data_IF_673060503799
#
_entry.id   IF_673060503799
#
_cell.length_a   1.000
_cell.length_b   1.000
_cell.length_c   1.000
_cell.angle_alpha   90.00
_cell.angle_beta   90.00
_cell.angle_gamma   90.00
#
_symmetry.space_group_name_H-M   'P 1'
#
loop_
_entity.id
_entity.type
_entity.pdbx_description
1 polymer ?
#
# COMPACT_ATOMS: atom_id res chain seq x y z
N UNK A 1 33.80 -23.31 14.96
CA UNK A 1 33.06 -22.04 14.50
C UNK A 1 32.70 -21.70 13.44
N UNK A 2 32.96 -21.75 12.51
CA UNK A 2 32.36 -21.31 10.57
C UNK A 2 32.14 -22.74 10.79
N UNK A 3 31.50 -23.91 10.87
CA UNK A 3 30.58 -24.44 10.66
C UNK A 3 29.20 -24.41 11.80
N UNK A 4 29.34 -23.45 13.01
CA UNK A 4 28.09 -23.55 13.47
C UNK A 4 27.28 -21.73 13.18
N UNK A 5 28.51 -21.29 12.25
CA UNK A 5 27.89 -20.03 11.85
C UNK A 5 27.06 -20.05 10.48
N UNK A 6 27.52 -21.07 9.88
CA UNK A 6 26.95 -21.44 8.65
C UNK A 6 25.24 -21.75 8.28
N UNK A 7 24.70 -21.95 9.06
CA UNK A 7 23.84 -21.98 9.26
C UNK A 7 22.50 -20.60 9.20
N UNK A 8 22.60 -20.24 10.22
CA UNK A 8 22.62 -18.81 10.29
C UNK A 8 22.78 -17.82 9.43
N UNK A 9 23.97 -17.54 8.74
CA UNK A 9 24.95 -17.08 7.99
C UNK A 9 23.86 -16.90 6.35
N UNK A 10 23.49 -18.69 5.71
CA UNK A 10 22.88 -18.93 4.64
C UNK A 10 21.85 -18.74 5.19
N UNK A 11 20.84 -19.20 6.08
CA UNK A 11 19.40 -18.45 6.82
C UNK A 11 19.09 -17.12 5.95
N UNK A 12 19.63 -16.21 6.55
CA UNK A 12 20.48 -14.34 6.65
C UNK A 12 20.14 -13.92 5.12
N UNK A 13 21.20 -14.49 4.85
CA UNK A 13 21.33 -14.49 3.25
C UNK A 13 20.94 -14.35 2.09
N UNK A 14 20.45 -15.86 2.24
CA UNK A 14 19.24 -16.31 1.23
C UNK A 14 17.68 -15.65 1.34
N UNK A 15 17.62 -15.71 2.58
CA UNK A 15 15.71 -14.88 2.66
C UNK A 15 15.83 -13.35 2.34
N UNK A 16 17.19 -12.79 2.70
CA UNK A 16 17.28 -11.39 1.96
C UNK A 16 17.72 -11.22 0.46
N UNK A 17 18.56 -12.14 0.30
CA UNK A 17 18.92 -11.81 -1.07
C UNK A 17 17.85 -12.26 -1.93
N UNK A 18 17.11 -13.03 -1.79
CA UNK A 18 15.77 -13.38 -3.17
C UNK A 18 14.72 -12.73 -2.37
N UNK A 19 14.55 -11.86 -1.38
CA UNK A 19 13.86 -10.76 -1.79
C UNK A 19 14.20 -9.57 -2.23
N UNK A 20 15.18 -8.84 -2.29
CA UNK A 20 15.82 -7.96 -2.73
C UNK A 20 15.63 -7.79 -3.77
N UNK A 21 16.29 -9.43 -4.75
CA UNK A 21 16.27 -10.02 -6.14
C UNK A 21 14.84 -9.58 -6.44
N UNK A 22 13.97 -10.03 -6.22
CA UNK A 22 12.45 -9.53 -6.41
C UNK A 22 12.01 -8.01 -6.19
N UNK A 23 12.33 -7.85 -4.98
CA UNK A 23 12.33 -5.76 -4.99
C UNK A 23 12.59 -5.42 -6.27
N UNK A 24 13.54 -6.07 -6.64
CA UNK A 24 14.75 -5.11 -7.99
C UNK A 24 13.97 -5.03 -8.95
N UNK A 25 13.47 -6.64 -9.43
CA UNK A 25 12.71 -6.92 -10.58
C UNK A 25 11.39 -5.92 -11.01
N UNK A 26 10.80 -5.91 -9.51
CA UNK A 26 9.64 -5.22 -9.44
C UNK A 26 10.08 -3.62 -9.46
N UNK A 27 10.90 -3.40 -9.12
CA UNK A 27 11.34 -1.41 -9.03
C UNK A 27 11.37 -1.40 -10.62
N UNK A 28 12.52 -2.15 -11.23
CA UNK A 28 12.58 -2.04 -12.69
C UNK A 28 11.19 -2.18 -13.67
N UNK A 29 10.56 -3.03 -13.24
CA UNK A 29 9.12 -3.04 -13.67
C UNK A 29 8.16 -1.67 -13.71
N UNK A 30 8.18 -1.10 -12.86
CA UNK A 30 7.89 -0.07 -12.41
C UNK A 30 7.96 1.06 -12.68
N UNK A 31 9.01 1.39 -13.22
CA UNK A 31 9.76 2.12 -14.45
C UNK A 31 9.22 3.89 -13.44
N UNK A 32 9.88 4.01 -12.21
CA UNK A 32 10.22 4.95 -11.57
C UNK A 32 8.91 5.43 -10.58
N UNK A 33 7.70 4.17 -11.02
CA UNK A 33 6.40 4.00 -10.06
C UNK A 33 6.74 3.98 -8.74
N UNK A 34 6.05 4.78 -7.39
CA UNK A 34 6.47 4.48 -6.54
C UNK A 34 5.51 2.94 -5.81
N UNK A 35 6.45 2.07 -5.35
CA UNK A 35 6.05 0.94 -4.84
C UNK A 35 6.34 0.98 -3.59
N UNK A 36 5.23 0.33 -2.50
CA UNK A 36 5.26 0.22 -1.26
C UNK A 36 5.03 -1.69 -0.77
N UNK A 37 5.86 -2.14 0.31
CA UNK A 37 6.16 -2.89 0.60
C UNK A 37 4.71 -3.57 1.89
N UNK A 38 4.10 -4.45 1.34
CA UNK A 38 2.46 -4.66 2.24
C UNK A 38 2.28 -6.00 2.64
N UNK A 39 3.05 -6.97 2.35
CA UNK A 39 3.48 -8.39 2.63
C UNK A 39 3.94 -8.69 3.97
N UNK A 40 3.79 -8.07 5.11
CA UNK A 40 3.93 -8.52 6.68
C UNK A 40 2.71 -9.63 6.47
N UNK A 41 1.45 -9.40 6.45
CA UNK A 41 0.39 -10.61 7.31
C UNK A 41 0.69 -11.82 6.49
N UNK A 42 1.76 -12.43 5.47
CA UNK A 42 2.02 -12.91 4.87
C UNK A 42 3.00 -14.19 4.82
N UNK A 43 3.91 -13.57 5.88
CA UNK A 43 5.18 -13.99 6.42
C UNK A 43 5.60 -14.07 7.92
N UNK A 44 6.23 -14.62 8.48
CA UNK A 44 6.62 -14.91 9.69
C UNK A 44 7.24 -13.74 10.55
N UNK A 45 6.35 -13.82 12.08
CA UNK A 45 7.05 -12.51 12.61
C UNK A 45 8.13 -11.48 12.13
N UNK A 46 9.35 -12.35 12.46
CA UNK A 46 10.64 -10.81 12.74
C UNK A 46 11.06 -11.65 11.30
N UNK A 47 10.69 -11.91 9.99
CA UNK A 47 10.81 -12.23 8.90
C UNK A 47 10.10 -11.13 7.98
N UNK A 48 9.02 -10.68 8.69
CA UNK A 48 8.37 -9.48 7.90
C UNK A 48 8.99 -8.25 7.87
N UNK A 49 9.79 -7.86 9.22
CA UNK A 49 10.57 -6.80 9.56
C UNK A 49 11.99 -6.89 8.53
N UNK A 50 12.72 -8.44 8.43
CA UNK A 50 13.70 -8.47 7.72
C UNK A 50 13.07 -7.97 6.48
N UNK A 51 11.87 -8.31 5.61
CA UNK A 51 11.55 -8.30 3.92
C UNK A 51 11.36 -7.05 3.92
N UNK A 52 10.35 -6.70 4.81
CA UNK A 52 10.44 -5.25 4.66
C UNK A 52 11.77 -3.78 4.40
N UNK A 53 12.73 -4.44 5.13
CA UNK A 53 14.06 -4.24 4.90
C UNK A 53 14.90 -4.45 3.51
N UNK A 54 14.94 -5.49 3.14
CA UNK A 54 15.10 -6.07 1.83
C UNK A 54 14.83 -5.99 0.59
N UNK A 55 13.07 -5.73 0.73
CA UNK A 55 12.35 -4.77 -0.67
C UNK A 55 13.02 -3.48 -0.36
N UNK A 56 12.80 -2.71 0.73
CA UNK A 56 13.33 -1.78 0.74
C UNK A 56 14.76 -1.38 -0.19
N UNK A 57 16.02 -2.17 0.44
CA UNK A 57 16.95 -1.67 -0.45
C UNK A 57 17.12 -2.60 -1.88
N UNK A 58 16.13 -3.34 -2.03
CA UNK A 58 16.06 -4.10 -3.68
C UNK A 58 14.72 -2.95 -4.22
N UNK A 59 14.44 -1.27 -3.92
CA UNK A 59 14.43 -0.32 -4.70
C UNK A 59 12.75 -0.25 -4.72
N UNK A 60 12.36 -0.82 -3.07
CA UNK A 60 10.52 -0.24 -3.14
C UNK A 60 10.89 0.86 -2.39
N UNK A 61 10.10 2.11 -2.25
CA UNK A 61 10.02 3.61 -1.33
C UNK A 61 9.80 3.73 0.14
N UNK A 62 8.67 2.76 0.27
CA UNK A 62 8.15 2.50 1.76
C UNK A 62 7.61 1.09 1.89
N UNK A 63 7.17 0.90 3.42
CA UNK A 63 6.70 -0.61 4.04
C UNK A 63 5.35 0.19 4.53
N UNK A 64 4.72 -0.80 5.18
CA UNK A 64 3.49 -0.45 6.11
C UNK A 64 3.82 -1.68 7.26
N UNK A 65 4.92 -2.05 7.38
CA UNK A 65 5.69 -2.43 8.74
C UNK A 65 6.16 -1.57 9.39
N UNK A 66 6.01 -1.07 10.77
CA UNK A 66 5.75 -0.42 11.88
C UNK A 66 7.23 -0.40 12.28
N UNK A 67 7.42 -1.73 12.72
CA UNK A 67 8.62 -2.11 13.30
C UNK A 67 9.92 -2.11 12.29
N UNK A 68 10.21 -2.00 10.93
CA UNK A 68 10.74 -2.30 10.03
C UNK A 68 11.05 -0.32 9.89
N UNK A 69 9.79 0.40 10.44
CA UNK A 69 10.15 1.51 9.98
C UNK A 69 10.57 2.77 11.43
N UNK A 70 10.42 1.71 12.27
CA UNK A 70 11.48 2.43 13.65
C UNK A 70 12.52 1.51 13.66
N UNK A 71 13.10 0.63 13.35
CA UNK A 71 14.26 -0.36 13.10
C UNK A 71 15.25 0.28 12.54
N UNK A 72 15.08 0.69 11.38
CA UNK A 72 15.91 1.08 9.82
C UNK A 72 15.52 2.31 9.70
N UNK A 73 14.51 3.33 10.65
CA UNK A 73 14.33 4.51 9.66
C UNK A 73 13.74 4.33 8.15
N UNK A 74 13.12 3.52 7.69
CA UNK A 74 12.35 3.44 6.07
C UNK A 74 10.66 3.92 6.72
N UNK A 75 10.92 4.78 5.87
CA UNK A 75 9.39 5.28 5.50
C UNK A 75 8.23 4.61 5.86
N UNK A 76 6.78 4.89 6.60
CA UNK A 76 6.09 4.04 6.90
C UNK A 76 4.68 4.75 6.12
N UNK A 77 4.46 3.94 5.33
CA UNK A 77 2.99 4.13 4.97
C UNK A 77 1.58 2.91 5.06
N UNK A 78 0.49 3.43 5.24
CA UNK A 78 -0.63 2.58 5.67
C UNK A 78 -1.75 3.52 4.60
N UNK A 79 -2.85 2.81 4.74
CA UNK A 79 -4.55 3.09 4.56
C UNK A 79 -5.10 2.22 5.20
N UNK A 80 -6.40 2.97 5.42
CA UNK A 80 -7.60 2.06 6.08
C UNK A 80 -7.73 0.81 5.22
N UNK A 81 -8.00 0.01 5.83
CA UNK A 81 -8.75 -1.62 5.62
C UNK A 81 -10.08 -1.52 5.19
N UNK A 82 -10.54 -2.46 4.84
CA UNK A 82 -11.74 -2.73 4.41
C UNK A 82 -12.57 -2.78 5.84
N UNK A 83 -12.04 -3.70 7.25
CA UNK A 83 -12.55 -3.47 8.01
C UNK A 83 -12.81 -2.46 8.83
N UNK A 84 -12.21 -1.33 8.85
CA UNK A 84 -12.50 0.06 9.10
C UNK A 84 -13.62 0.32 7.93
N UNK A 85 -14.29 0.44 6.86
CA UNK A 85 -15.68 0.46 6.43
C UNK A 85 -16.74 0.01 6.41
N UNK A 86 -16.15 -1.30 7.08
CA UNK A 86 -17.16 -2.04 7.38
C UNK A 86 -17.72 -1.68 8.88
N UNK A 87 -17.24 -1.18 9.88
CA UNK A 87 -17.42 -0.60 11.19
C UNK A 87 -18.14 0.50 11.36
N UNK A 88 -18.55 1.22 10.07
CA UNK A 88 -19.66 2.32 9.61
C UNK A 88 -20.47 1.87 9.00
N UNK A 89 -21.87 2.64 9.79
CA UNK A 89 -23.14 2.32 8.77
C UNK A 89 -23.45 2.07 7.69
N UNK A 90 -22.19 3.08 7.00
CA UNK A 90 -22.23 3.03 5.39
C UNK A 90 -20.71 3.76 5.40
N UNK A 91 -20.48 3.42 3.90
CA UNK A 91 -18.86 3.65 3.31
C UNK A 91 -19.05 4.99 3.08
N UNK A 92 -19.74 5.78 3.54
CA UNK A 92 -19.47 7.15 2.83
C UNK A 92 -19.28 7.96 4.32
N UNK A 93 -20.14 7.74 5.61
CA UNK A 93 -19.68 7.99 6.74
C UNK A 93 -18.52 7.27 7.39
N UNK A 94 -17.56 6.07 6.45
CA UNK A 94 -16.44 5.99 6.87
C UNK A 94 -15.53 7.03 6.11
N UNK A 95 -15.70 7.18 4.86
CA UNK A 95 -15.13 8.03 4.13
C UNK A 95 -14.78 9.53 4.53
N UNK A 96 -15.76 9.78 4.78
CA UNK A 96 -16.03 11.60 6.07
C UNK A 96 -15.25 11.39 7.38
N UNK A 97 -15.16 10.10 8.25
CA UNK A 97 -14.49 9.83 8.99
C UNK A 97 -12.95 9.79 8.87
N UNK A 98 -12.65 9.27 7.84
CA UNK A 98 -11.16 9.50 7.63
C UNK A 98 -10.83 10.99 6.86
N UNK A 99 -11.85 11.25 6.20
CA UNK A 99 -11.68 13.10 5.60
C UNK A 99 -11.35 13.83 6.98
N UNK A 100 -12.08 13.67 7.32
CA UNK A 100 -11.92 14.65 8.70
C UNK A 100 -10.76 14.28 10.02
N UNK A 101 -10.79 13.14 10.09
CA UNK A 101 -9.41 13.05 10.43
C UNK A 101 -7.70 13.15 9.85
N UNK A 102 -7.53 12.92 8.78
CA UNK A 102 -6.38 13.01 8.12
C UNK A 102 -6.66 13.90 6.77
N UNK A 103 -7.36 14.58 6.71
CA UNK A 103 -7.95 15.76 5.84
C UNK A 103 -7.83 14.87 4.11
N UNK A 104 -8.28 15.88 3.51
CA UNK A 104 -8.75 15.99 1.42
C UNK A 104 -7.26 14.56 1.17
N UNK A 105 -5.94 15.40 1.39
CA UNK A 105 -5.28 14.51 0.97
C UNK A 105 -5.06 12.74 1.28
N UNK A 106 -5.47 12.55 2.18
CA UNK A 106 -5.37 10.86 2.08
C UNK A 106 -6.06 10.01 1.12
N UNK A 107 -5.93 9.02 1.07
CA UNK A 107 -6.10 7.23 0.53
C UNK A 107 -7.25 6.60 0.82
N UNK A 108 -8.78 7.04 -0.37
CA UNK A 108 -9.68 6.41 0.28
C UNK A 108 -9.63 4.87 -0.36
N UNK A 109 -9.98 3.81 0.03
CA UNK A 109 -10.58 2.38 -0.36
C UNK A 109 -11.89 2.22 -0.74
N UNK A 110 -11.87 1.93 -1.85
CA UNK A 110 -13.33 2.23 -2.79
C UNK A 110 -13.65 0.90 -3.41
N UNK A 111 -13.24 -0.07 -3.08
CA UNK A 111 -14.05 -1.53 -3.76
C UNK A 111 -14.45 -2.33 -2.52
N UNK A 112 -14.85 -1.63 -1.59
CA UNK A 112 -15.59 -2.63 -0.49
C UNK A 112 -17.26 -2.68 -1.17
N UNK A 113 -17.53 -2.07 -1.74
CA UNK A 113 -18.69 -2.48 -2.47
C UNK A 113 -19.11 -2.47 -3.90
N UNK A 114 -19.50 -0.97 -4.22
CA UNK A 114 -19.15 -0.98 -5.74
C UNK A 114 -18.22 0.41 -5.96
N UNK A 115 -17.23 0.35 -6.76
CA UNK A 115 -16.22 1.05 -7.23
C UNK A 115 -17.06 2.65 -7.82
N UNK A 116 -17.91 2.28 -8.74
CA UNK A 116 -18.53 3.50 -9.37
C UNK A 116 -18.83 4.15 -8.52
N UNK A 117 -19.68 4.21 -7.38
CA UNK A 117 -20.48 4.81 -6.58
C UNK A 117 -19.43 5.20 -5.23
N UNK A 118 -18.41 4.61 -4.83
CA UNK A 118 -17.50 4.60 -3.90
C UNK A 118 -16.47 6.09 -4.25
N UNK A 119 -16.14 5.69 -5.64
CA UNK A 119 -15.16 7.14 -6.51
C UNK A 119 -15.98 8.43 -6.41
N UNK A 120 -17.50 8.04 -6.74
CA UNK A 120 -18.54 9.33 -6.73
C UNK A 120 -18.53 9.95 -5.52
N UNK A 121 -19.05 9.19 -4.20
CA UNK A 121 -18.70 9.65 -2.77
C UNK A 121 -17.43 9.91 -2.39
N UNK A 122 -16.21 9.31 -2.54
CA UNK A 122 -14.92 10.24 -2.32
C UNK A 122 -14.82 11.77 -2.79
N UNK A 123 -14.92 11.57 -4.10
CA UNK A 123 -14.60 13.21 -4.58
C UNK A 123 -15.39 14.18 -3.81
N UNK A 124 -16.95 13.95 -3.69
CA UNK A 124 -17.92 14.86 -3.41
C UNK A 124 -17.43 14.72 -1.41
N UNK A 125 -16.91 14.08 -0.98
CA UNK A 125 -16.60 14.26 0.39
C UNK A 125 -15.42 15.24 0.43
N UNK A 126 -14.15 14.25 -0.62
CA UNK A 126 -12.88 15.09 -0.36
C UNK A 126 -13.14 16.24 -1.09
N UNK A 127 -13.29 16.38 -2.01
CA UNK A 127 -13.26 17.27 -3.66
C UNK A 127 -12.23 17.03 -4.21
N UNK A 128 -12.23 17.91 -5.01
CA UNK A 128 -11.16 17.76 -6.22
C UNK A 128 -9.98 17.29 -6.35
N UNK A 129 -9.29 17.67 -4.69
CA UNK A 129 -8.14 17.68 -4.07
C UNK A 129 -7.83 16.18 -3.25
N UNK A 130 -8.77 15.51 -3.42
CA UNK A 130 -8.58 13.99 -2.57
C UNK A 130 -6.97 13.67 -3.20
N UNK A 131 -6.82 12.72 -2.04
CA UNK A 131 -5.37 12.57 -2.64
C UNK A 131 -5.01 11.39 -3.68
N UNK A 132 -5.63 10.58 -2.91
CA UNK A 132 -5.59 8.93 -3.76
C UNK A 132 -6.94 8.18 -3.46
N UNK A 133 -6.87 7.31 -4.74
CA UNK A 133 -7.68 6.09 -4.04
C UNK A 133 -6.81 4.53 -4.66
N UNK A 134 -7.63 4.05 -3.57
CA UNK A 134 -6.84 2.57 -3.44
C UNK A 134 -7.90 1.35 -4.33
N UNK A 135 -7.56 0.82 -4.66
CA UNK A 135 -8.32 -1.00 -5.43
C UNK A 135 -7.75 -1.89 -4.89
N UNK A 136 -8.34 -3.16 -4.33
CA UNK A 136 -7.30 -4.03 -3.95
C UNK A 136 -8.07 -5.57 -4.43
N UNK A 137 -9.19 -5.53 -5.45
CA UNK A 137 -9.98 -6.11 -6.28
C UNK A 137 -10.27 -5.83 -7.46
N UNK A 138 -10.59 -7.48 -8.30
CA UNK A 138 -11.17 -7.22 -9.42
C UNK A 138 -10.17 -7.51 -10.64
N UNK A 139 -10.38 -6.79 -11.74
CA UNK A 139 -9.20 -6.41 -12.91
C UNK A 139 -8.67 -5.49 -12.64
N UNK A 140 -7.93 -5.32 -11.98
CA UNK A 140 -6.78 -3.81 -11.12
C UNK A 140 -6.50 -3.27 -12.80
N UNK A 141 -5.89 -3.59 -14.24
CA UNK A 141 -5.48 -3.17 -15.19
C UNK A 141 -6.97 -2.08 -15.55
N UNK A 142 -8.05 -2.65 -15.66
CA UNK A 142 -9.27 -2.24 -16.14
C UNK A 142 -9.87 -1.78 -15.32
N UNK A 143 -10.35 -1.85 -14.17
CA UNK A 143 -10.61 -0.79 -13.27
C UNK A 143 -9.63 0.42 -12.86
N UNK A 144 -8.57 -0.14 -12.61
CA UNK A 144 -7.82 1.26 -12.45
C UNK A 144 -7.79 2.24 -13.72
N UNK A 145 -8.41 2.22 -14.93
CA UNK A 145 -8.57 2.83 -16.23
C UNK A 145 -9.37 3.66 -15.89
N UNK A 146 -10.98 2.75 -15.14
CA UNK A 146 -12.49 3.34 -15.41
C UNK A 146 -12.27 4.11 -14.23
N UNK A 147 -11.71 4.17 -13.44
CA UNK A 147 -11.16 4.81 -11.72
C UNK A 147 -10.84 6.38 -12.88
N UNK A 148 -9.71 6.33 -13.45
CA UNK A 148 -9.27 7.28 -13.33
C UNK A 148 -10.06 8.04 -14.53
N UNK A 149 -10.76 7.31 -15.24
CA UNK A 149 -11.71 8.39 -16.11
C UNK A 149 -12.52 9.00 -15.17
N UNK A 150 -13.23 8.35 -14.51
CA UNK A 150 -14.45 8.83 -13.36
C UNK A 150 -14.13 10.27 -12.61
N UNK A 151 -12.60 9.73 -11.92
CA UNK A 151 -11.82 11.11 -11.25
C UNK A 151 -11.85 12.52 -12.32
N UNK A 152 -11.57 11.74 -13.27
CA UNK A 152 -11.23 13.23 -14.65
C UNK A 152 -12.49 13.62 -14.53
N UNK A 153 -13.36 12.81 -15.11
CA UNK A 153 -15.11 13.66 -15.55
C UNK A 153 -15.44 14.42 -14.01
N UNK A 154 -15.55 13.97 -12.73
CA UNK A 154 -15.26 14.67 -11.52
C UNK A 154 -14.84 15.92 -11.49
N UNK A 155 -13.41 15.79 -12.19
CA UNK A 155 -12.80 17.23 -11.94
C UNK A 155 -11.72 16.58 -10.75
N UNK A 156 -11.61 16.00 -10.46
CA UNK A 156 -9.83 15.37 -9.45
C UNK A 156 -8.99 14.58 -10.34
N UNK A 157 -8.75 15.62 -11.49
CA UNK A 157 -7.64 15.27 -12.00
C UNK A 157 -5.84 14.82 -11.68
N UNK A 158 -5.69 15.58 -9.95
CA UNK A 158 -4.48 15.38 -9.45
C UNK A 158 -4.27 14.25 -8.70
N UNK A 159 -5.71 13.50 -8.46
CA UNK A 159 -5.76 12.50 -7.41
C UNK A 159 -5.14 11.05 -7.60
#
# INVERSE_FOLDING_TARGET
ECVLLETVILSILNHDSAIAAAASRMSAAAGGRRLIEMGARRTHELSAVASARAAYVGGFDATSDLAAGFRWAIPTVGTSAHAFTLLHDSERDAFQAQVDSLGRGTTLLVDTYDVTEAVRAAVEIAGPELGAVRIDSGDLLLVAHRVRQQLDELGATGT
#
